data_IF_902688410798
#
_entry.id   IF_902688410798
#
_cell.length_a   1.000
_cell.length_b   1.000
_cell.length_c   1.000
_cell.angle_alpha   90.00
_cell.angle_beta   90.00
_cell.angle_gamma   90.00
#
_symmetry.space_group_name_H-M   'P 1'
#
loop_
_entity.id
_entity.type
_entity.pdbx_description
1 polymer ?
#
# COMPACT_ATOMS: atom_id res chain seq x y z
N UNK A 1 17.49 25.62 7.10
CA UNK A 1 17.98 24.01 6.80
C UNK A 1 17.69 22.82 8.15
N UNK A 2 17.99 23.54 8.99
CA UNK A 2 17.97 23.08 10.41
C UNK A 2 16.41 21.64 11.13
N UNK A 3 15.45 22.30 10.63
CA UNK A 3 14.44 21.73 10.53
C UNK A 3 14.33 20.03 9.55
N UNK A 4 14.33 20.07 8.77
CA UNK A 4 14.87 18.75 7.82
C UNK A 4 15.83 17.70 8.45
N UNK A 5 16.76 18.22 9.33
CA UNK A 5 17.86 17.21 10.17
C UNK A 5 17.71 16.87 10.90
N UNK A 6 16.45 17.46 11.90
CA UNK A 6 15.37 17.11 12.87
C UNK A 6 14.39 15.84 12.70
N UNK A 7 13.54 15.85 11.80
CA UNK A 7 12.68 15.08 11.39
C UNK A 7 13.59 13.84 10.56
N UNK A 8 14.22 13.77 9.79
CA UNK A 8 14.81 12.39 9.53
C UNK A 8 15.89 11.89 10.45
N UNK A 9 16.11 12.51 11.53
CA UNK A 9 16.55 11.44 12.80
C UNK A 9 15.81 11.08 13.94
N UNK A 10 14.74 11.78 13.77
CA UNK A 10 12.67 10.71 14.49
C UNK A 10 12.63 9.66 13.92
N UNK A 11 12.36 9.92 12.74
CA UNK A 11 12.09 8.26 11.76
C UNK A 11 13.05 7.73 11.62
N UNK A 12 14.17 7.58 12.06
CA UNK A 12 15.02 6.56 12.24
C UNK A 12 14.90 5.28 13.46
N UNK A 13 13.86 5.95 14.44
CA UNK A 13 13.76 5.44 15.82
C UNK A 13 12.18 5.07 15.98
N UNK A 14 11.69 5.51 14.79
CA UNK A 14 9.45 5.83 14.83
C UNK A 14 9.46 4.21 14.37
N UNK A 15 8.26 3.90 14.68
CA UNK A 15 7.53 3.02 13.84
C UNK A 15 6.48 2.94 13.14
N UNK A 16 6.74 1.89 12.13
CA UNK A 16 5.57 1.98 10.92
C UNK A 16 4.17 3.08 11.64
N UNK A 17 3.39 2.65 11.88
CA UNK A 17 2.37 2.97 12.38
C UNK A 17 2.44 4.32 13.12
N UNK A 18 3.07 5.03 13.42
CA UNK A 18 3.53 6.37 14.21
C UNK A 18 4.05 7.54 12.39
N UNK A 19 4.22 6.59 11.78
CA UNK A 19 4.56 7.13 10.44
C UNK A 19 3.10 7.24 9.67
N UNK A 20 1.96 5.93 8.96
CA UNK A 20 1.00 5.90 8.86
C UNK A 20 0.02 7.62 8.56
N UNK A 21 0.30 7.98 7.15
CA UNK A 21 0.36 9.37 7.30
C UNK A 21 -1.16 9.37 6.64
N UNK A 22 -1.63 8.25 6.39
CA UNK A 22 -3.10 8.06 5.64
C UNK A 22 -3.70 6.82 5.75
N UNK A 23 -4.94 6.53 6.01
CA UNK A 23 -5.69 5.39 6.07
C UNK A 23 -6.09 5.06 4.94
N UNK A 24 -5.04 4.30 3.59
CA UNK A 24 -5.36 4.21 2.39
C UNK A 24 -6.34 3.33 2.29
N UNK A 25 -7.33 3.75 1.35
CA UNK A 25 -8.49 3.16 0.94
C UNK A 25 -7.92 1.67 -0.03
N UNK A 26 -8.84 0.82 0.36
CA UNK A 26 -8.47 -0.63 0.32
C UNK A 26 -9.13 -1.50 -0.79
N UNK A 27 -9.03 -2.63 -1.28
CA UNK A 27 -9.62 -3.57 -2.29
C UNK A 27 -10.25 -4.52 -1.82
N UNK A 28 -11.42 -4.76 -2.37
CA UNK A 28 -12.12 -6.26 -1.71
C UNK A 28 -11.65 -7.59 -2.83
N UNK A 29 -11.47 -8.34 -2.56
CA UNK A 29 -11.11 -9.62 -3.42
C UNK A 29 -12.51 -9.94 -4.45
N UNK A 30 -13.59 -9.92 -4.20
CA UNK A 30 -14.71 -9.75 -4.97
C UNK A 30 -15.11 -8.92 -5.89
N UNK A 31 -13.97 -7.90 -5.93
CA UNK A 31 -14.80 -6.51 -6.29
C UNK A 31 -14.18 -6.64 -8.04
N UNK A 32 -14.85 -6.11 -9.20
CA UNK A 32 -14.46 -6.34 -10.39
C UNK A 32 -13.05 -5.99 -10.61
N UNK A 33 -12.39 -5.84 -11.80
CA UNK A 33 -11.28 -4.64 -11.87
C UNK A 33 -11.58 -3.70 -12.46
N UNK A 34 -12.64 -3.46 -13.00
CA UNK A 34 -13.44 -2.31 -13.71
C UNK A 34 -13.71 -1.51 -11.81
N UNK A 35 -13.83 -1.56 -11.09
CA UNK A 35 -14.32 -1.18 -9.48
C UNK A 35 -13.04 -0.99 -9.44
N UNK A 36 -12.19 -1.58 -9.13
CA UNK A 36 -11.01 -1.41 -8.90
C UNK A 36 -9.83 -0.59 -9.48
N UNK A 37 -10.08 -0.51 -11.11
CA UNK A 37 -9.34 0.14 -11.86
C UNK A 37 -10.05 2.11 -11.95
N UNK A 38 -11.32 1.79 -11.17
CA UNK A 38 -12.29 3.41 -11.20
C UNK A 38 -11.56 4.05 -9.95
N UNK A 39 -11.90 2.72 -8.79
CA UNK A 39 -11.35 3.55 -7.59
C UNK A 39 -10.21 3.82 -7.32
N UNK A 40 -8.96 3.34 -8.01
CA UNK A 40 -7.31 3.70 -8.16
C UNK A 40 -7.07 4.48 -9.12
N UNK A 41 -8.27 5.30 -10.11
CA UNK A 41 -8.23 6.22 -11.15
C UNK A 41 -8.40 7.60 -9.85
N UNK A 42 -9.65 7.44 -9.20
CA UNK A 42 -10.33 8.44 -8.36
C UNK A 42 -9.21 8.84 -7.28
N UNK A 43 -8.82 8.04 -6.90
CA UNK A 43 -7.59 7.90 -5.69
C UNK A 43 -6.27 8.58 -6.30
N UNK A 44 -5.76 8.40 -7.15
CA UNK A 44 -4.52 8.74 -7.77
C UNK A 44 -3.91 7.45 -7.54
N UNK A 45 -3.96 6.34 -7.45
CA UNK A 45 -3.57 5.46 -6.37
C UNK A 45 -2.82 4.48 -7.59
N UNK A 46 -1.39 4.31 -7.02
CA UNK A 46 -0.39 3.61 -8.18
C UNK A 46 -0.96 2.16 -7.59
N UNK A 47 -1.06 1.62 -6.01
CA UNK A 47 -1.52 0.74 -5.57
C UNK A 47 -2.17 0.53 -4.42
N UNK A 48 -2.96 -0.62 -4.20
CA UNK A 48 -3.57 -0.81 -3.24
C UNK A 48 -4.04 -1.84 -2.67
N UNK A 49 -3.93 -2.22 -1.12
CA UNK A 49 -4.04 -3.55 -1.06
C UNK A 49 -5.16 -4.06 -0.71
N UNK A 50 -5.56 -5.14 -0.75
CA UNK A 50 -6.95 -6.13 -1.46
C UNK A 50 -6.70 -6.66 0.44
N UNK A 51 -8.04 -7.01 0.85
CA UNK A 51 -8.97 -6.95 2.49
C UNK A 51 -9.99 -7.55 1.83
N UNK A 52 -10.09 -8.69 3.05
CA UNK A 52 -11.16 -9.54 2.86
C UNK A 52 -11.54 -9.20 4.47
N UNK A 53 -12.83 -8.07 4.58
CA UNK A 53 -13.32 -7.68 5.98
C UNK A 53 -12.54 -6.49 6.26
N UNK A 54 -11.30 -6.91 7.30
CA UNK A 54 -10.23 -5.91 7.67
C UNK A 54 -8.93 -6.89 7.37
N UNK A 55 -8.93 -8.10 7.12
CA UNK A 55 -7.35 -8.92 7.20
C UNK A 55 -6.93 -8.54 5.47
N UNK A 56 -5.86 -8.42 5.67
CA UNK A 56 -4.96 -8.51 4.48
C UNK A 56 -4.99 -9.41 3.60
N UNK A 57 -5.07 -10.04 2.11
CA UNK A 57 -5.25 -10.96 1.64
C UNK A 57 -4.21 -10.89 0.22
N UNK A 58 -4.21 -9.42 -0.05
CA UNK A 58 -3.21 -9.15 -0.95
C UNK A 58 -2.99 -7.91 -1.61
N UNK A 59 -2.26 -7.57 -2.51
CA UNK A 59 -2.49 -6.13 -3.02
C UNK A 59 -2.20 -6.07 -4.65
N UNK A 60 -2.41 -4.71 -4.96
CA UNK A 60 -2.88 -4.49 -6.47
C UNK A 60 -1.51 -3.74 -6.71
N UNK A 61 -0.84 -4.36 -7.24
CA UNK A 61 0.73 -2.84 -6.91
C UNK A 61 0.68 -2.46 -8.35
N UNK A 62 0.02 -2.35 -9.43
CA UNK A 62 -0.06 -1.29 -10.90
C UNK A 62 -1.24 -0.71 -10.76
N UNK A 63 -0.96 0.61 -11.33
CA UNK A 63 -2.13 1.53 -12.07
C UNK A 63 -3.06 1.26 -12.99
N UNK A 64 -4.21 1.15 -12.98
CA UNK A 64 -5.20 0.49 -14.32
C UNK A 64 -5.27 -1.19 -14.38
N UNK A 65 -5.39 -2.06 -13.33
CA UNK A 65 -5.54 -3.46 -13.48
C UNK A 65 -7.10 -3.60 -14.35
N UNK A 66 -8.13 -2.50 -14.23
CA UNK A 66 -8.99 -3.09 -15.71
C UNK A 66 -8.34 -2.87 -17.06
N UNK A 67 -7.22 -2.16 -17.34
CA UNK A 67 -7.13 -2.17 -18.38
C UNK A 67 -5.76 -2.91 -18.99
N UNK A 68 -5.17 -3.90 -17.76
CA UNK A 68 -4.42 -4.86 -18.15
C UNK A 68 -5.08 -6.31 -18.66
N UNK A 69 -5.93 -6.24 -17.54
CA UNK A 69 -6.53 -7.24 -17.84
C UNK A 69 -7.40 -7.06 -19.21
N UNK A 70 -8.39 -6.59 -19.61
CA UNK A 70 -8.47 -6.39 -20.85
C UNK A 70 -7.93 -6.08 -22.32
N UNK A 71 -6.46 -5.79 -21.80
CA UNK A 71 -5.37 -6.15 -23.18
C UNK A 71 -4.81 -7.53 -23.29
N UNK A 72 -5.32 -8.20 -22.38
CA UNK A 72 -5.13 -9.79 -22.24
C UNK A 72 -6.40 -10.46 -22.92
N UNK A 73 -7.80 -9.61 -22.94
CA UNK A 73 -8.62 -10.19 -23.17
C UNK A 73 -9.35 -10.65 -22.32
N UNK A 74 -9.67 -10.43 -21.03
CA UNK A 74 -10.45 -10.52 -20.16
C UNK A 74 -11.67 -9.42 -20.03
N UNK A 75 -12.49 -9.86 -19.29
CA UNK A 75 -13.77 -8.85 -19.62
C UNK A 75 -13.51 -8.39 -18.02
N UNK A 76 -12.84 -6.70 -17.98
CA UNK A 76 -12.90 -6.28 -16.77
C UNK A 76 -13.92 -6.41 -15.78
N UNK A 77 -15.40 -6.32 -15.98
CA UNK A 77 -16.83 -6.10 -15.38
C UNK A 77 -16.62 -7.96 -14.82
N UNK A 78 -16.49 -8.61 -15.35
CA UNK A 78 -16.60 -10.07 -14.66
C UNK A 78 -15.07 -10.35 -14.34
N UNK A 79 -13.83 -10.26 -14.55
CA UNK A 79 -12.96 -10.24 -13.50
C UNK A 79 -12.78 -10.11 -12.46
N UNK A 80 -11.99 -10.73 -11.18
CA UNK A 80 -11.89 -10.12 -10.20
C UNK A 80 -11.05 -9.61 -9.26
N UNK A 81 -10.76 -8.87 -8.26
CA UNK A 81 -9.50 -8.37 -7.76
C UNK A 81 -8.56 -9.84 -6.95
N UNK A 82 -9.31 -10.95 -6.62
CA UNK A 82 -8.91 -12.11 -6.15
C UNK A 82 -8.03 -12.75 -7.74
N UNK A 83 -8.18 -12.72 -8.53
CA UNK A 83 -7.92 -13.28 -9.70
C UNK A 83 -6.48 -12.63 -10.59
N UNK A 84 -6.50 -11.45 -9.82
CA UNK A 84 -5.08 -10.48 -10.39
C UNK A 84 -4.06 -10.26 -9.48
N UNK A 85 -4.67 -9.99 -8.16
CA UNK A 85 -3.84 -9.79 -6.85
C UNK A 85 -2.65 -10.51 -6.45
N UNK A 86 -1.37 -10.02 -6.33
CA UNK A 86 -0.43 -10.59 -5.75
C UNK A 86 -0.77 -10.65 -4.36
N UNK A 87 -0.83 -12.54 -3.86
CA UNK A 87 -1.31 -13.09 -2.47
C UNK A 87 -0.08 -13.21 -1.43
N UNK A 88 1.31 -13.02 -2.16
CA UNK A 88 2.30 -13.39 -1.02
C UNK A 88 2.83 -11.29 -0.86
N UNK A 89 1.86 -10.87 -0.13
CA UNK A 89 2.39 -9.91 -0.04
C UNK A 89 3.37 -9.39 1.24
N UNK A 90 4.06 -8.74 0.77
CA UNK A 90 5.43 -8.43 2.16
C UNK A 90 4.17 -6.88 3.05
N UNK A 91 4.30 -7.00 4.24
CA UNK A 91 3.90 -6.09 4.82
C UNK A 91 4.67 -5.30 6.11
N UNK A 92 5.02 -4.76 6.87
CA UNK A 92 5.30 -4.46 8.05
C UNK A 92 3.95 -4.24 9.05
N UNK A 93 4.29 -4.93 10.82
CA UNK A 93 3.32 -4.81 11.48
C UNK A 93 3.79 -3.04 12.30
N UNK A 94 2.52 -2.65 12.91
CA UNK A 94 2.80 -0.99 13.33
C UNK A 94 3.37 -0.38 13.79
N UNK A 95 4.12 -1.94 14.76
CA UNK A 95 4.97 -1.91 16.13
C UNK A 95 6.24 -2.11 15.43
N UNK A 96 6.48 -2.41 14.61
CA UNK A 96 8.06 -2.43 13.76
C UNK A 96 8.59 -1.51 13.45
N UNK A 97 10.02 -1.04 13.34
CA UNK A 97 10.72 -0.21 13.27
C UNK A 97 10.84 0.25 11.77
N UNK A 98 11.18 1.76 11.22
CA UNK A 98 10.68 2.01 10.04
C UNK A 98 11.79 1.38 9.56
N UNK A 99 12.67 1.29 9.92
CA UNK A 99 14.07 0.73 9.57
C UNK A 99 13.80 -0.69 9.13
N UNK A 100 13.23 -1.44 10.10
CA UNK A 100 13.19 -2.82 9.24
C UNK A 100 11.85 -2.84 8.02
N UNK A 101 10.96 -2.05 7.99
CA UNK A 101 9.92 -1.52 7.17
C UNK A 101 10.69 -1.34 5.61
N UNK A 102 11.54 -0.80 5.64
CA UNK A 102 12.84 -0.23 4.83
C UNK A 102 13.23 -1.62 4.22
N UNK A 103 14.28 -2.50 5.04
CA UNK A 103 14.73 -3.73 4.17
C UNK A 103 13.85 -4.66 3.58
N UNK A 104 12.16 -5.04 4.55
CA UNK A 104 11.54 -5.65 3.63
C UNK A 104 10.72 -4.99 2.14
N UNK A 105 11.25 -3.62 2.21
CA UNK A 105 10.63 -3.21 0.91
C UNK A 105 11.92 -2.90 -0.31
N UNK A 106 13.23 -3.33 0.56
CA UNK A 106 14.54 -3.33 -0.52
C UNK A 106 14.68 -5.04 -0.48
N UNK A 107 14.44 -5.74 -0.54
CA UNK A 107 14.27 -7.34 -0.32
C UNK A 107 13.26 -7.66 -1.72
N UNK A 108 11.79 -7.15 -1.60
CA UNK A 108 10.56 -7.43 -2.29
C UNK A 108 10.77 -6.37 -3.15
N UNK A 109 11.67 -5.41 -3.57
CA UNK A 109 11.49 -4.27 -4.74
C UNK A 109 10.59 -3.78 -4.96
N UNK A 110 9.95 -3.17 -3.56
CA UNK A 110 8.79 -2.55 -3.38
C UNK A 110 8.91 -0.94 -3.19
N UNK A 111 8.31 -0.22 -3.34
CA UNK A 111 7.83 1.36 -2.77
C UNK A 111 6.78 1.43 -2.35
N UNK A 112 5.95 0.34 -1.93
CA UNK A 112 5.00 0.81 -0.89
C UNK A 112 4.34 -0.32 -0.15
N UNK A 113 4.13 -0.50 0.83
CA UNK A 113 4.07 -1.54 2.18
C UNK A 113 2.87 -1.19 2.90
N UNK A 114 1.81 -2.02 2.82
CA UNK A 114 0.93 -2.49 4.07
C UNK A 114 1.28 -2.48 5.05
N UNK A 115 0.70 -1.91 6.39
CA UNK A 115 1.25 -1.67 7.44
C UNK A 115 -0.03 -2.57 8.49
N UNK A 116 0.12 -3.18 8.91
CA UNK A 116 -1.38 -4.52 9.68
C UNK A 116 -0.99 -4.27 10.96
N UNK A 117 -1.86 -4.58 11.82
CA UNK A 117 -1.54 -4.95 13.45
C UNK A 117 -1.24 -6.30 13.51
N UNK A 118 -1.42 -6.65 15.10
CA UNK A 118 -1.05 -8.36 15.64
C UNK A 118 -1.99 -9.46 15.32
N UNK A 119 -3.15 -9.15 14.40
CA UNK A 119 -4.29 -9.71 14.08
C UNK A 119 -4.23 -9.69 12.51
N UNK A 120 -2.89 -9.14 11.69
CA UNK A 120 -3.28 -9.34 10.39
C UNK A 120 -4.38 -7.99 10.01
N UNK A 121 -4.72 -7.22 10.21
CA UNK A 121 -6.13 -6.54 9.96
C UNK A 121 -5.16 -5.11 9.90
N UNK A 122 -5.48 -4.38 8.33
CA UNK A 122 -4.88 -3.28 7.51
C UNK A 122 -4.87 -1.89 8.88
N UNK A 123 -3.93 -1.46 9.02
CA UNK A 123 -3.74 -0.20 9.68
C UNK A 123 -3.54 1.04 8.52
N UNK A 124 -3.02 0.99 7.33
CA UNK A 124 -2.64 1.63 6.34
C UNK A 124 -1.13 1.40 5.78
N UNK A 125 -1.19 1.84 4.56
CA UNK A 125 -0.12 1.93 3.71
C UNK A 125 0.96 3.05 3.72
N UNK A 126 2.21 2.48 3.95
CA UNK A 126 3.50 3.52 4.01
C UNK A 126 4.24 3.14 2.66
N UNK A 127 4.64 4.71 2.48
CA UNK A 127 5.56 4.67 0.93
C UNK A 127 7.23 4.93 1.63
N UNK A 128 7.79 4.41 0.49
CA UNK A 128 9.38 4.60 1.08
C UNK A 128 9.89 6.02 1.28
N UNK A 129 9.29 6.79 0.57
CA UNK A 129 8.90 8.01 1.10
C UNK A 129 8.98 8.73 2.41
N UNK A 130 7.57 7.73 2.50
CA UNK A 130 7.26 8.07 4.37
C UNK A 130 8.29 8.09 5.13
N UNK A 131 8.92 6.37 5.05
CA UNK A 131 9.69 5.70 6.13
C UNK A 131 11.32 6.55 5.92
N UNK A 132 11.16 7.29 4.98
CA UNK A 132 12.77 8.43 5.14
C UNK A 132 12.44 9.66 5.74
N UNK A 133 11.50 10.12 5.70
CA UNK A 133 10.63 11.36 6.50
C UNK A 133 11.09 12.33 5.27
N UNK A 134 10.49 11.60 3.65
CA UNK A 134 10.75 12.94 2.78
C UNK A 134 9.23 12.63 2.43
N UNK A 135 8.11 11.89 2.97
CA UNK A 135 6.69 12.12 2.91
C UNK A 135 6.65 13.36 2.65
N UNK A 136 5.91 13.60 1.44
CA UNK A 136 5.45 15.34 1.47
C UNK A 136 3.95 15.09 2.32
N UNK A 137 4.19 15.75 3.71
CA UNK A 137 2.44 16.31 3.89
C UNK A 137 1.86 16.90 3.03
N UNK A 138 1.10 16.14 2.38
CA UNK A 138 -0.17 16.13 1.49
C UNK A 138 -0.56 17.54 2.21
N UNK A 139 -0.09 18.75 1.62
CA UNK A 139 -0.77 20.20 1.60
C UNK A 139 -1.72 20.32 0.31
N UNK A 140 -2.92 19.61 0.63
CA UNK A 140 -4.28 19.74 0.22
C UNK A 140 -5.76 19.66 0.69
#
# INVERSE_FOLDING_TARGET
MAASKKKKAAVRTATAGEVVVEKHPVLHPQESLQEAGEKMRELEAESLPVSEGRRLVGMVDQPHPDRVAAGYGHDPKAARVIEYMISNVFYCFEDEDCAVALRKMEEGQLDRLPVVDREMRIVGVVTRADLVGEGKGSNQ
#
